data_IF_691495589789
#
_entry.id   IF_691495589789
#
_cell.length_a   1.000
_cell.length_b   1.000
_cell.length_c   1.000
_cell.angle_alpha   90.00
_cell.angle_beta   90.00
_cell.angle_gamma   90.00
#
_symmetry.space_group_name_H-M   'P 1'
#
loop_
_entity.id
_entity.type
_entity.pdbx_description
1 polymer ?
#
# COMPACT_ATOMS: atom_id res chain seq x y z
N UNK A 1 13.13 -4.75 25.52
CA UNK A 1 13.01 -5.43 24.24
C UNK A 1 12.48 -4.43 23.00
N UNK A 2 12.81 -4.84 22.42
CA UNK A 2 12.71 -3.62 21.17
C UNK A 2 11.41 -4.52 20.30
N UNK A 3 9.96 -3.87 20.50
CA UNK A 3 9.38 -4.19 19.71
C UNK A 3 9.35 -4.39 18.27
N UNK A 4 8.59 -5.20 17.23
CA UNK A 4 8.75 -5.27 16.43
C UNK A 4 7.87 -4.16 15.55
N UNK A 5 8.66 -3.88 13.99
CA UNK A 5 7.48 -2.54 13.37
C UNK A 5 6.60 -3.02 13.26
N UNK A 6 5.92 -4.23 13.19
CA UNK A 6 4.25 -4.73 12.83
C UNK A 6 3.70 -4.57 13.98
N UNK A 7 4.45 -4.38 15.20
CA UNK A 7 3.59 -4.41 16.33
C UNK A 7 3.23 -2.63 16.50
N UNK A 8 4.04 -2.02 16.52
CA UNK A 8 4.17 -0.88 16.36
C UNK A 8 3.51 0.42 15.67
N UNK A 9 2.86 -0.13 14.31
CA UNK A 9 2.61 0.20 12.89
C UNK A 9 1.01 -0.33 12.08
N UNK A 10 0.02 -0.57 13.53
CA UNK A 10 -1.30 -0.70 13.18
C UNK A 10 -1.83 -0.20 12.53
N UNK A 11 -1.43 1.12 12.24
CA UNK A 11 -2.87 2.19 11.56
C UNK A 11 -2.27 2.87 11.13
N UNK A 12 -2.76 3.89 10.21
CA UNK A 12 -2.05 4.97 9.81
C UNK A 12 -1.90 5.68 10.39
N UNK A 13 -2.42 6.00 12.16
CA UNK A 13 -2.28 7.39 13.13
C UNK A 13 -1.08 6.39 13.90
N UNK A 14 -0.71 4.98 13.78
CA UNK A 14 0.64 4.74 14.38
C UNK A 14 1.83 4.87 13.18
N UNK A 15 1.49 4.83 12.34
CA UNK A 15 2.88 5.33 11.33
C UNK A 15 2.98 6.55 11.37
N UNK A 16 2.11 7.60 11.46
CA UNK A 16 2.45 8.83 11.79
C UNK A 16 2.57 9.72 12.96
N UNK A 17 2.72 8.48 14.03
CA UNK A 17 3.22 8.17 15.42
C UNK A 17 4.55 7.96 15.21
N UNK A 18 4.81 7.68 14.78
CA UNK A 18 6.34 6.75 14.70
C UNK A 18 7.25 7.43 13.76
N UNK A 19 6.75 8.26 12.73
CA UNK A 19 7.49 9.53 11.99
C UNK A 19 7.25 10.88 12.60
N UNK A 20 6.63 10.69 13.86
CA UNK A 20 6.05 12.63 14.10
C UNK A 20 5.78 13.28 13.19
N UNK A 21 4.76 12.75 12.65
CA UNK A 21 3.62 13.57 11.48
C UNK A 21 2.45 13.72 12.22
N UNK A 22 2.12 14.81 12.02
CA UNK A 22 0.48 14.82 12.27
C UNK A 22 -0.63 14.27 11.12
N UNK A 23 -1.50 13.35 11.44
CA UNK A 23 -2.57 12.70 10.52
C UNK A 23 -3.23 13.55 9.90
N UNK A 24 -3.22 13.46 8.73
CA UNK A 24 -4.02 13.96 7.79
C UNK A 24 -5.63 13.73 7.89
N UNK A 25 -6.40 15.26 7.70
CA UNK A 25 -7.98 15.34 8.17
C UNK A 25 -8.77 15.09 6.53
N UNK A 26 -8.81 13.63 6.93
CA UNK A 26 -9.80 13.46 5.22
C UNK A 26 -10.59 14.52 5.09
N UNK A 27 -11.63 14.76 5.62
CA UNK A 27 -12.39 15.73 5.06
C UNK A 27 -12.36 17.20 5.09
N UNK A 28 -11.06 17.83 5.09
CA UNK A 28 -10.21 19.15 5.19
C UNK A 28 -9.79 18.89 3.56
N UNK A 29 -9.20 17.60 3.05
CA UNK A 29 -8.41 17.40 2.13
C UNK A 29 -9.92 16.83 1.05
N UNK A 30 -10.93 16.76 1.19
CA UNK A 30 -12.29 16.56 0.63
C UNK A 30 -12.40 17.64 -0.16
N UNK A 31 -13.07 18.54 1.32
CA UNK A 31 -13.31 19.82 0.93
C UNK A 31 -12.64 20.44 -0.18
N UNK A 32 -11.32 20.42 -0.12
CA UNK A 32 -10.30 21.18 -1.18
C UNK A 32 -10.53 19.77 -2.52
N UNK A 33 -11.26 18.78 -2.34
CA UNK A 33 -11.14 18.58 -3.63
C UNK A 33 -10.28 17.32 -4.38
N UNK A 34 -9.53 16.58 -3.35
CA UNK A 34 -8.51 15.50 -3.14
C UNK A 34 -9.84 14.33 -3.08
N UNK A 35 -9.24 13.20 -4.12
CA UNK A 35 -10.10 12.29 -4.13
C UNK A 35 -9.44 11.51 -3.59
N UNK A 36 -10.92 9.70 -2.81
CA UNK A 36 -10.54 9.06 -2.31
C UNK A 36 -9.16 8.26 -2.43
N UNK A 37 -8.90 8.17 -3.61
CA UNK A 37 -7.53 7.22 -3.79
C UNK A 37 -6.27 7.95 -3.61
N UNK A 38 -6.37 9.96 -3.83
CA UNK A 38 -5.43 10.96 -3.19
C UNK A 38 -4.79 10.64 -1.99
N UNK A 39 -6.17 10.34 -0.80
CA UNK A 39 -5.85 10.86 0.48
C UNK A 39 -5.03 9.11 0.35
N UNK A 40 -5.78 7.86 0.03
CA UNK A 40 -5.77 6.92 0.54
C UNK A 40 -4.38 6.84 0.02
N UNK A 41 -3.42 7.25 -1.17
CA UNK A 41 -2.26 7.22 -1.34
C UNK A 41 -1.16 7.61 -0.82
N UNK A 42 -1.82 8.91 0.24
CA UNK A 42 -1.16 9.92 0.91
C UNK A 42 -0.56 9.36 2.45
N UNK A 43 -1.72 8.42 3.00
CA UNK A 43 -1.98 7.58 4.44
C UNK A 43 -0.76 6.60 3.69
N UNK A 44 -0.95 5.50 3.02
CA UNK A 44 -0.72 4.32 2.27
C UNK A 44 1.46 4.67 1.94
N UNK A 45 1.45 5.67 1.61
CA UNK A 45 3.34 6.49 1.74
C UNK A 45 3.27 6.35 3.01
N UNK A 46 3.19 6.97 4.26
CA UNK A 46 3.10 7.25 5.47
C UNK A 46 3.38 5.77 6.28
N UNK A 47 2.68 5.05 6.09
CA UNK A 47 2.08 3.28 6.23
C UNK A 47 3.72 2.76 5.64
N UNK A 48 3.83 2.69 4.06
CA UNK A 48 4.68 1.99 4.10
C UNK A 48 6.66 2.64 4.36
N UNK A 49 6.68 4.06 4.65
CA UNK A 49 7.55 4.60 5.02
C UNK A 49 8.48 4.09 6.71
N UNK A 50 7.33 4.35 7.01
CA UNK A 50 7.31 3.65 8.69
C UNK A 50 7.00 1.83 9.05
N UNK A 51 6.74 1.44 7.92
CA UNK A 51 7.39 -0.09 8.27
C UNK A 51 9.02 -1.00 7.33
N UNK A 52 9.01 0.54 6.60
CA UNK A 52 10.47 0.54 6.03
C UNK A 52 11.63 1.02 6.98
N UNK A 53 11.15 1.50 8.20
CA UNK A 53 11.85 2.07 9.64
C UNK A 53 13.16 2.64 8.31
N UNK A 54 13.28 3.79 7.35
CA UNK A 54 13.97 4.54 6.40
C UNK A 54 14.54 3.94 5.61
N UNK A 55 14.56 2.49 4.93
CA UNK A 55 14.69 2.09 4.12
C UNK A 55 13.70 2.24 2.70
N UNK A 56 14.99 2.99 1.94
CA UNK A 56 14.73 3.18 0.46
C UNK A 56 14.71 2.73 -0.39
N UNK A 57 14.03 2.27 -1.45
CA UNK A 57 14.42 1.52 -2.55
C UNK A 57 15.83 2.59 -3.66
N UNK A 58 16.79 1.86 -3.63
CA UNK A 58 18.01 2.17 -4.76
C UNK A 58 18.08 1.97 -6.01
N UNK A 59 16.88 1.42 -6.73
CA UNK A 59 16.78 1.01 -7.53
C UNK A 59 17.98 0.10 -8.65
N UNK A 60 19.08 -0.88 -7.35
CA UNK A 60 19.68 -1.76 -8.33
C UNK A 60 19.13 -3.00 -8.93
N UNK A 61 19.47 -3.74 -9.89
CA UNK A 61 19.04 -4.79 -10.71
C UNK A 61 18.99 -5.90 -9.16
N UNK A 62 20.49 -6.00 -8.45
CA UNK A 62 20.19 -6.70 -7.41
C UNK A 62 19.29 -6.69 -6.32
N UNK A 63 18.44 -5.40 -6.59
CA UNK A 63 17.59 -5.35 -5.32
C UNK A 63 15.87 -5.76 -4.96
N UNK A 64 15.82 -6.21 -4.17
CA UNK A 64 14.48 -7.17 -4.18
C UNK A 64 13.54 -6.35 -3.69
N UNK A 65 12.29 -6.07 -4.05
CA UNK A 65 11.54 -4.96 -3.72
C UNK A 65 9.98 -5.41 -4.16
N UNK A 66 9.49 -5.65 -2.83
CA UNK A 66 8.52 -6.35 -2.44
C UNK A 66 6.73 -5.11 -2.47
N UNK A 67 5.83 -5.50 -3.36
CA UNK A 67 4.58 -4.84 -3.09
C UNK A 67 3.11 -5.87 -2.71
N UNK A 68 2.38 -5.39 -1.83
CA UNK A 68 1.36 -6.13 -1.82
C UNK A 68 0.73 -6.30 -2.90
N UNK A 69 0.09 -7.78 -3.32
CA UNK A 69 -0.35 -8.49 -4.19
C UNK A 69 -1.79 -8.92 -4.16
N UNK A 70 -2.77 -7.55 -4.64
CA UNK A 70 -4.45 -8.06 -5.01
C UNK A 70 -4.84 -8.86 -6.21
N UNK A 71 -5.87 -9.17 -6.05
CA UNK A 71 -6.70 -9.84 -7.47
C UNK A 71 -8.03 -8.80 -6.78
N UNK A 72 -8.53 -8.04 -8.15
CA UNK A 72 -10.21 -7.76 -8.24
C UNK A 72 -10.88 -8.56 -8.50
N UNK A 73 -11.69 -8.68 -7.47
CA UNK A 73 -13.12 -10.00 -7.73
C UNK A 73 -14.58 -8.83 -7.62
N UNK A 74 -15.37 -9.29 -8.71
CA UNK A 74 -17.04 -9.20 -8.59
C UNK A 74 -17.40 -9.75 -7.67
N UNK A 75 -18.43 -9.06 -6.69
CA UNK A 75 -19.07 -9.75 -5.89
C UNK A 75 -20.64 -8.89 -5.71
N UNK A 76 -21.85 -9.81 -6.48
CA UNK A 76 -22.95 -8.78 -5.76
C UNK A 76 -22.98 -7.29 -7.09
N UNK A 77 -22.45 -7.50 -7.78
CA UNK A 77 -21.91 -6.11 -9.01
C UNK A 77 -20.98 -5.03 -8.22
N UNK A 78 -20.30 -5.35 -7.32
CA UNK A 78 -19.36 -4.83 -6.39
C UNK A 78 -18.02 -5.45 -6.44
N UNK A 79 -17.44 -4.20 -7.03
CA UNK A 79 -15.77 -4.32 -6.92
C UNK A 79 -14.90 -4.80 -5.80
N UNK A 80 -14.05 -6.06 -5.23
CA UNK A 80 -13.84 -6.28 -3.56
C UNK A 80 -12.06 -6.19 -4.56
N UNK A 81 -11.28 -5.83 -3.77
CA UNK A 81 -9.88 -6.58 -3.76
C UNK A 81 -9.90 -7.79 -2.71
N UNK A 82 -9.56 -9.25 -3.00
CA UNK A 82 -9.01 -9.93 -2.74
C UNK A 82 -7.71 -10.75 -2.94
N UNK A 83 -6.96 -10.29 -1.38
CA UNK A 83 -5.60 -10.89 -1.43
C UNK A 83 -4.87 -11.86 -1.96
N UNK A 84 -3.73 -12.05 -2.79
CA UNK A 84 -2.87 -12.85 -2.59
C UNK A 84 -1.77 -13.32 -1.91
N UNK A 85 -1.62 -14.59 -1.44
CA UNK A 85 -0.41 -14.90 -0.70
C UNK A 85 0.94 -14.73 -1.79
N UNK A 86 1.03 -14.87 -3.59
CA UNK A 86 1.92 -14.44 -3.74
C UNK A 86 2.26 -13.17 -4.29
N UNK A 87 3.19 -12.80 -3.57
CA UNK A 87 3.77 -11.82 -3.75
C UNK A 87 5.06 -11.50 -4.95
N UNK A 88 4.95 -11.31 -5.88
CA UNK A 88 6.13 -11.01 -7.31
C UNK A 88 7.12 -10.04 -6.68
N UNK A 89 8.27 -10.22 -7.07
CA UNK A 89 9.16 -9.13 -7.01
C UNK A 89 8.96 -7.94 -8.33
N UNK A 90 8.01 -7.92 -8.44
CA UNK A 90 7.41 -6.67 -9.87
C UNK A 90 8.52 -5.35 -9.16
N UNK A 91 8.12 -4.49 -10.09
CA UNK A 91 8.14 -3.31 -9.99
C UNK A 91 6.94 -2.18 -9.90
N UNK A 92 6.02 -2.48 -9.29
CA UNK A 92 4.70 -2.14 -9.12
C UNK A 92 4.01 -2.61 -7.60
N UNK A 93 3.23 -1.82 -8.05
CA UNK A 93 1.42 -2.70 -7.02
C UNK A 93 0.74 -3.25 -8.20
N UNK A 94 0.86 -4.03 -8.29
CA UNK A 94 -0.28 -4.61 -9.05
C UNK A 94 -1.50 -5.29 -8.50
N UNK A 95 -2.97 -5.51 -9.47
CA UNK A 95 -4.14 -5.80 -9.37
C UNK A 95 -4.70 -6.92 -10.33
N UNK A 96 -4.59 -7.83 -9.94
CA UNK A 96 -5.40 -9.05 -11.55
C UNK A 96 -6.74 -8.92 -11.11
N UNK A 97 -7.12 -8.18 -11.77
CA UNK A 97 -9.07 -8.55 -12.46
C UNK A 97 -9.10 -9.64 -13.20
N UNK A 98 -9.91 -10.76 -12.69
CA UNK A 98 -10.21 -11.89 -13.34
C UNK A 98 -11.09 -12.25 -14.55
N UNK A 99 -10.96 -11.26 -15.25
CA UNK A 99 -12.20 -11.32 -16.14
C UNK A 99 -11.45 -10.58 -17.72
N UNK A 100 -10.24 -11.20 -18.01
CA UNK A 100 -9.34 -10.81 -19.59
C UNK A 100 -9.34 -9.20 -20.05
N UNK A 101 -9.24 -8.62 -18.50
CA UNK A 101 -9.01 -6.87 -18.41
C UNK A 101 -8.01 -6.55 -17.81
N UNK A 102 -6.39 -6.83 -18.12
CA UNK A 102 -5.59 -5.35 -17.68
C UNK A 102 -4.90 -6.15 -16.03
N UNK A 103 -4.08 -6.95 -16.19
CA UNK A 103 -3.04 -6.39 -14.61
C UNK A 103 -2.81 -4.88 -15.39
N UNK A 104 -3.41 -4.53 -13.96
CA UNK A 104 -2.58 -2.72 -13.54
C UNK A 104 -1.13 -2.80 -13.29
N UNK A 105 -0.56 -3.02 -13.91
CA UNK A 105 0.67 -2.32 -13.62
C UNK A 105 0.85 -1.19 -13.61
N UNK A 106 0.72 -0.47 -13.04
CA UNK A 106 1.20 0.68 -12.47
C UNK A 106 2.59 0.84 -11.94
N UNK A 107 3.54 0.19 -13.54
CA UNK A 107 4.86 0.97 -13.81
C UNK A 107 5.77 2.41 -13.18
N UNK A 108 4.89 2.87 -12.29
CA UNK A 108 5.31 4.14 -12.28
C UNK A 108 6.37 4.99 -11.18
N UNK A 109 7.38 5.08 -11.14
CA UNK A 109 7.93 5.72 -9.96
C UNK A 109 7.01 6.48 -8.94
N UNK A 110 5.72 6.12 -8.64
CA UNK A 110 4.62 6.68 -7.62
C UNK A 110 4.82 5.00 -6.78
N UNK A 111 4.12 3.75 -7.44
CA UNK A 111 4.81 2.81 -6.97
C UNK A 111 5.83 2.28 -6.30
N UNK A 112 7.00 2.67 -6.55
CA UNK A 112 8.10 2.95 -5.92
C UNK A 112 8.06 3.41 -4.49
N UNK A 113 7.44 4.06 -3.88
CA UNK A 113 7.25 4.58 -2.67
C UNK A 113 6.46 3.41 -1.78
N UNK A 114 5.76 3.23 -2.41
CA UNK A 114 4.78 1.45 -1.55
C UNK A 114 5.69 0.73 -1.61
N UNK A 115 6.88 -0.04 -2.12
CA UNK A 115 7.31 -0.52 -1.57
C UNK A 115 8.32 -0.77 -0.37
N UNK A 116 8.16 -2.59 -0.33
CA UNK A 116 8.55 -3.10 1.18
C UNK A 116 10.10 -3.37 1.00
N UNK A 117 10.68 -3.73 2.24
CA UNK A 117 11.82 -4.10 2.30
C UNK A 117 12.34 -5.26 1.83
N UNK A 118 11.01 -6.07 2.95
CA UNK A 118 10.46 -7.59 2.61
C UNK A 118 9.65 -8.17 2.24
N UNK A 119 9.27 -9.47 2.32
CA UNK A 119 7.91 -10.25 1.66
C UNK A 119 6.66 -9.88 2.77
N UNK A 120 7.01 -10.56 4.32
CA UNK A 120 6.95 -10.60 5.25
C UNK A 120 5.87 -8.91 5.45
N UNK A 121 6.66 -7.89 4.95
CA UNK A 121 5.92 -6.51 5.45
C UNK A 121 5.35 -6.37 4.31
N UNK A 122 5.41 -7.00 2.93
CA UNK A 122 4.50 -6.39 2.20
C UNK A 122 2.77 -7.40 2.29
N UNK A 123 2.93 -8.60 2.94
CA UNK A 123 1.91 -9.76 3.37
C UNK A 123 1.25 -8.76 4.32
N UNK A 124 2.02 -8.44 5.52
CA UNK A 124 1.56 -7.49 6.73
C UNK A 124 0.71 -6.37 6.07
N UNK A 125 1.43 -5.58 4.97
CA UNK A 125 0.59 -3.99 4.96
C UNK A 125 -0.46 -4.79 3.93
N UNK A 126 -0.47 -6.05 3.41
CA UNK A 126 -1.90 -6.21 2.98
C UNK A 126 -2.84 -6.39 4.09
N UNK A 127 -2.42 -7.19 5.14
CA UNK A 127 -3.14 -7.27 6.24
C UNK A 127 -3.90 -6.67 6.80
N UNK A 128 -3.07 -5.48 7.49
CA UNK A 128 -3.38 -4.53 8.13
C UNK A 128 -3.91 -3.20 7.37
N UNK A 129 -3.56 -2.97 6.15
CA UNK A 129 -4.13 -2.02 5.44
C UNK A 129 -5.22 -2.08 4.64
N UNK A 130 -5.89 -3.16 4.36
CA UNK A 130 -6.40 -3.43 3.06
C UNK A 130 -7.60 -2.21 2.79
N UNK A 131 -8.30 -2.05 3.77
CA UNK A 131 -9.07 -0.62 3.08
C UNK A 131 -8.56 0.60 2.57
N UNK A 132 -7.44 0.71 2.75
CA UNK A 132 -6.74 1.75 2.28
C UNK A 132 -6.11 1.58 0.96
N UNK A 133 -5.24 0.21 0.53
CA UNK A 133 -5.50 -0.40 -0.50
C UNK A 133 -6.73 -0.07 -1.44
N UNK A 134 -7.80 -0.70 -1.07
CA UNK A 134 -9.18 -0.81 -1.51
C UNK A 134 -9.02 0.61 -1.84
N UNK A 135 -9.22 1.67 -1.28
CA UNK A 135 -9.79 2.55 -1.51
C UNK A 135 -8.59 3.63 -2.42
N UNK A 136 -7.27 2.91 -1.97
CA UNK A 136 -6.56 3.66 -3.57
C UNK A 136 -6.34 2.66 -4.82
N UNK A 137 -6.65 1.46 -4.48
CA UNK A 137 -6.75 0.96 -6.14
C UNK A 137 -8.23 0.65 -6.57
N UNK A 138 -9.20 0.94 -6.26
CA UNK A 138 -10.87 0.56 -6.51
C UNK A 138 -11.27 2.23 -6.53
N UNK A 139 -11.27 3.25 -6.76
CA UNK A 139 -11.65 4.41 -6.52
C UNK A 139 -12.23 4.65 -7.62
#
# INVERSE_FOLDING_TARGET
MNQSITERVKSYEDACAELGLKPVNDDFLKWHGFTKDEIAYKKLKAVTEALNEGWTPEFFDTEWRYFPWFYVKTVDGKRILSRSYNIPNTSGVDTYAGDGSGSWCAGSSRASRLALKTRELAIYAAENFEALYSDYLLS
#
